data_IF_458802145428
#
_entry.id   IF_458802145428
#
_cell.length_a   1.000
_cell.length_b   1.000
_cell.length_c   1.000
_cell.angle_alpha   90.00
_cell.angle_beta   90.00
_cell.angle_gamma   90.00
#
_symmetry.space_group_name_H-M   'P 1'
#
loop_
_entity.id
_entity.type
_entity.pdbx_description
1 polymer ?
#
# COMPACT_ATOMS: atom_id res chain seq x y z
N UNK A 1 1.60 16.94 -4.29
CA UNK A 1 0.44 16.99 -3.26
C UNK A 1 0.72 15.43 -2.53
N UNK A 2 0.08 15.63 -1.31
CA UNK A 2 0.52 14.00 -0.69
C UNK A 2 -0.83 13.52 -1.24
N UNK A 3 -1.05 12.37 -1.36
CA UNK A 3 -1.78 11.41 -1.55
C UNK A 3 -2.76 11.41 -0.15
N UNK A 4 -3.90 11.60 -0.30
CA UNK A 4 -4.84 11.22 0.73
C UNK A 4 -5.15 9.83 0.63
N UNK A 5 -4.69 9.16 1.32
CA UNK A 5 -5.33 7.81 1.34
C UNK A 5 -6.32 7.78 2.50
N UNK A 6 -7.37 7.23 1.92
CA UNK A 6 -8.50 7.05 3.11
C UNK A 6 -8.07 5.47 3.90
N UNK A 7 -8.00 5.29 5.04
CA UNK A 7 -7.02 4.37 5.99
C UNK A 7 -8.05 3.34 6.05
N UNK A 8 -8.51 2.64 5.95
CA UNK A 8 -9.26 1.06 6.64
C UNK A 8 -9.32 0.91 8.05
N UNK A 9 -10.38 1.08 8.29
CA UNK A 9 -10.40 0.01 9.61
C UNK A 9 -9.75 -1.40 9.51
N UNK A 10 -8.79 -1.33 10.49
CA UNK A 10 -8.08 -2.70 10.32
C UNK A 10 -8.81 -3.67 11.27
N UNK A 11 -8.40 -4.54 10.76
CA UNK A 11 -9.17 -6.34 11.89
C UNK A 11 -8.13 -6.95 11.86
N UNK A 12 -8.24 -7.98 12.66
CA UNK A 12 -7.62 -9.05 13.40
C UNK A 12 -8.11 -10.29 12.69
N UNK A 13 -7.47 -11.39 12.02
CA UNK A 13 -7.91 -12.53 11.57
C UNK A 13 -9.17 -13.20 12.13
N UNK A 14 -9.80 -12.68 13.34
CA UNK A 14 -10.83 -13.32 13.76
C UNK A 14 -11.98 -12.24 13.64
N UNK A 15 -11.90 -11.18 12.98
CA UNK A 15 -12.21 -10.00 12.57
C UNK A 15 -12.64 -8.93 13.43
N UNK A 16 -11.85 -9.07 14.76
CA UNK A 16 -12.06 -7.57 15.51
C UNK A 16 -11.15 -6.60 15.34
N UNK A 17 -11.54 -5.34 15.48
CA UNK A 17 -10.94 -4.13 15.13
C UNK A 17 -9.52 -3.78 15.89
N UNK A 18 -8.54 -3.78 15.41
CA UNK A 18 -7.73 -3.51 15.87
C UNK A 18 -7.40 -2.18 16.03
N UNK A 19 -7.58 -2.20 17.67
CA UNK A 19 -7.65 -0.36 18.52
C UNK A 19 -6.49 -0.02 19.10
N UNK A 20 -5.53 -0.59 18.87
CA UNK A 20 -4.06 -0.25 19.26
C UNK A 20 -3.60 0.67 18.90
N UNK A 21 -3.58 1.98 19.24
CA UNK A 21 -2.84 3.30 18.89
C UNK A 21 -1.88 3.09 18.30
N UNK A 22 -0.72 2.18 18.96
CA UNK A 22 0.16 2.24 18.46
C UNK A 22 0.80 1.17 17.39
N UNK A 23 -0.40 0.55 17.14
CA UNK A 23 -0.16 -0.26 16.18
C UNK A 23 -0.78 0.40 15.16
N UNK A 24 -2.33 1.20 14.95
CA UNK A 24 -2.47 1.73 13.85
C UNK A 24 -1.63 2.93 13.04
N UNK A 25 -0.91 3.60 14.19
CA UNK A 25 0.05 4.67 13.97
C UNK A 25 1.12 3.78 12.82
N UNK A 26 1.71 2.79 13.11
CA UNK A 26 2.30 2.16 12.44
C UNK A 26 1.92 1.73 10.99
N UNK A 27 0.97 1.23 10.75
CA UNK A 27 0.15 1.08 9.65
C UNK A 27 -0.05 2.01 8.92
N UNK A 28 -0.51 3.31 9.44
CA UNK A 28 -0.75 4.81 8.89
C UNK A 28 1.06 5.23 8.41
N UNK A 29 1.97 4.76 8.93
CA UNK A 29 3.42 5.83 8.43
C UNK A 29 3.87 4.54 7.18
N UNK A 30 3.44 3.31 6.90
CA UNK A 30 3.72 2.49 6.36
C UNK A 30 2.79 2.51 5.14
N UNK A 31 1.49 2.88 4.97
CA UNK A 31 0.49 3.14 4.02
C UNK A 31 1.32 4.59 3.32
N UNK A 32 1.40 5.54 4.19
CA UNK A 32 1.96 6.61 3.60
C UNK A 32 3.34 6.64 2.68
N UNK A 33 4.46 5.66 3.63
CA UNK A 33 5.89 5.72 2.44
C UNK A 33 5.31 4.94 1.55
N UNK A 34 4.39 3.81 1.61
CA UNK A 34 4.21 2.87 0.06
C UNK A 34 3.49 3.92 -0.72
N UNK A 35 2.90 4.79 -0.48
CA UNK A 35 2.10 5.68 -1.38
C UNK A 35 3.18 6.60 -1.95
N UNK A 36 4.16 6.94 -1.05
CA UNK A 36 4.77 8.09 -1.84
C UNK A 36 6.00 7.36 -2.72
N UNK A 37 6.12 5.84 -2.40
CA UNK A 37 7.46 5.11 -3.21
C UNK A 37 6.40 4.97 -4.68
N UNK A 38 5.33 4.68 -4.60
CA UNK A 38 4.36 4.17 -5.67
C UNK A 38 4.52 5.37 -6.79
N UNK A 39 3.95 6.38 -5.84
CA UNK A 39 3.75 7.97 -6.74
C UNK A 39 5.36 8.16 -7.25
N UNK A 40 6.48 8.25 -6.65
CA UNK A 40 7.52 8.51 -7.20
C UNK A 40 8.18 7.14 -8.39
N UNK A 41 7.86 5.94 -8.30
CA UNK A 41 7.99 4.96 -9.25
C UNK A 41 7.27 5.27 -10.52
N UNK A 42 5.80 5.77 -10.95
CA UNK A 42 5.14 6.38 -11.65
C UNK A 42 5.85 6.97 -12.09
N UNK A 43 6.25 8.42 -11.23
CA UNK A 43 6.87 9.81 -12.03
C UNK A 43 7.69 9.34 -12.56
N UNK A 44 8.73 8.31 -12.29
CA UNK A 44 9.93 7.64 -12.76
C UNK A 44 9.59 7.14 -14.13
N UNK A 45 8.56 6.31 -14.13
CA UNK A 45 8.51 5.84 -15.38
C UNK A 45 7.42 6.58 -16.29
N UNK A 46 6.96 7.55 -15.83
CA UNK A 46 6.35 8.31 -17.21
C UNK A 46 7.28 9.48 -17.84
N UNK A 47 8.19 9.69 -16.45
CA UNK A 47 9.40 10.40 -17.36
C UNK A 47 10.12 9.46 -18.20
N UNK A 48 10.23 8.22 -18.45
CA UNK A 48 11.22 7.23 -18.90
C UNK A 48 10.54 6.89 -19.96
N UNK A 49 9.08 7.72 -20.24
CA UNK A 49 8.12 7.41 -21.78
C UNK A 49 7.01 6.25 -21.82
N UNK A 50 6.77 5.61 -20.45
CA UNK A 50 6.09 4.18 -20.72
C UNK A 50 4.64 5.10 -20.34
N UNK A 51 3.75 3.84 -20.63
CA UNK A 51 2.14 4.62 -20.85
C UNK A 51 1.81 4.44 -19.05
N UNK A 52 1.11 5.23 -18.50
CA UNK A 52 0.12 5.89 -17.27
C UNK A 52 -0.17 4.47 -16.64
N UNK A 53 -0.95 4.07 -17.86
CA UNK A 53 -2.00 3.31 -17.43
C UNK A 53 -1.51 1.70 -16.76
N UNK A 54 -0.69 1.21 -17.99
CA UNK A 54 0.15 0.28 -17.80
C UNK A 54 0.87 0.01 -16.47
N UNK A 55 1.01 0.82 -15.90
CA UNK A 55 2.11 1.35 -14.64
C UNK A 55 1.55 1.48 -13.63
N UNK A 56 0.50 1.73 -13.56
CA UNK A 56 -0.64 1.91 -13.00
C UNK A 56 -1.22 0.41 -12.37
N UNK A 57 -1.70 -0.40 -13.30
CA UNK A 57 -2.23 -1.41 -13.54
C UNK A 57 -1.06 -2.91 -12.96
N UNK A 58 -0.04 -2.91 -13.40
CA UNK A 58 1.30 -3.16 -13.25
C UNK A 58 1.51 -3.18 -11.69
N UNK A 59 1.21 -2.01 -11.01
CA UNK A 59 1.44 -1.46 -9.28
C UNK A 59 0.37 -2.85 -8.78
N UNK A 60 -0.89 -2.54 -9.15
CA UNK A 60 -2.06 -3.07 -8.76
C UNK A 60 -1.94 -4.68 -8.25
N UNK A 61 -1.07 -5.56 -10.01
CA UNK A 61 -0.62 -6.31 -9.94
C UNK A 61 0.14 -7.01 -8.96
N UNK A 62 1.17 -6.13 -8.37
CA UNK A 62 2.34 -6.29 -7.72
C UNK A 62 1.71 -6.07 -6.39
N UNK A 63 0.72 -5.90 -5.83
CA UNK A 63 0.41 -5.42 -4.68
C UNK A 63 -0.77 -7.23 -4.45
N UNK A 64 -1.38 -7.69 -5.76
CA UNK A 64 -2.01 -8.72 -5.73
C UNK A 64 -1.14 -9.87 -5.38
N UNK A 65 0.23 -9.86 -5.71
CA UNK A 65 0.70 -10.91 -5.85
C UNK A 65 1.91 -10.94 -4.33
N UNK A 66 1.81 -10.54 -3.44
CA UNK A 66 1.79 -9.76 -1.82
C UNK A 66 1.81 -11.77 -1.33
N UNK A 67 2.72 -11.95 -0.63
CA UNK A 67 2.71 -13.35 0.06
C UNK A 67 2.49 -13.08 1.95
N UNK A 68 1.59 -13.89 2.48
CA UNK A 68 1.43 -14.05 3.85
C UNK A 68 2.66 -14.88 4.33
N UNK A 69 4.19 -14.56 4.71
CA UNK A 69 4.77 -15.35 5.16
C UNK A 69 4.42 -16.43 6.97
N UNK A 70 2.61 -15.83 7.14
CA UNK A 70 2.56 -16.31 8.68
C UNK A 70 1.53 -17.13 7.93
N UNK A 71 0.99 -17.55 7.08
CA UNK A 71 0.00 -18.65 6.46
C UNK A 71 0.78 -20.20 6.91
N UNK A 72 0.27 -20.44 7.93
CA UNK A 72 0.51 -21.68 8.91
C UNK A 72 1.62 -21.84 9.87
N UNK A 73 1.97 -20.92 10.52
CA UNK A 73 2.22 -20.87 11.59
C UNK A 73 1.45 -20.93 12.87
#
# INVERSE_FOLDING_TARGET
MALKVDIPVWKDPQGNVVACVEKLKVMQENLEELAQLAQDALEDAVLMGCDEGQVKDFLVQVMQSLHNPYQGR
#
